data_IF_941221615380
#
_entry.id   IF_941221615380
#
_cell.length_a   1.000
_cell.length_b   1.000
_cell.length_c   1.000
_cell.angle_alpha   90.00
_cell.angle_beta   90.00
_cell.angle_gamma   90.00
#
_symmetry.space_group_name_H-M   'P 1'
#
loop_
_entity.id
_entity.type
_entity.pdbx_description
1 polymer ?
#
# COMPACT_ATOMS: atom_id res chain seq x y z
N UNK A 1 26.43 -22.50 -4.08
CA UNK A 1 25.08 -21.71 -3.51
C UNK A 1 24.60 -21.74 -2.66
N UNK A 2 24.90 -20.68 -1.89
CA UNK A 2 23.81 -20.22 -0.79
C UNK A 2 22.71 -20.04 -0.82
N UNK A 3 22.25 -21.03 -0.15
CA UNK A 3 20.20 -21.09 0.17
C UNK A 3 19.92 -19.29 0.55
N UNK A 4 18.34 -18.92 -0.03
CA UNK A 4 18.16 -17.75 0.43
C UNK A 4 17.71 -17.70 2.11
N UNK A 5 18.55 -16.74 2.67
CA UNK A 5 18.42 -16.45 4.15
C UNK A 5 16.77 -16.86 4.21
N UNK A 6 15.90 -17.53 5.16
CA UNK A 6 14.83 -16.90 4.84
C UNK A 6 14.59 -15.51 5.76
N UNK A 7 13.17 -15.15 5.27
CA UNK A 7 13.34 -13.54 5.93
C UNK A 7 12.67 -13.91 7.26
N UNK A 8 13.28 -12.79 8.32
CA UNK A 8 12.67 -12.63 9.40
C UNK A 8 11.06 -12.49 9.43
N UNK A 9 10.27 -13.18 10.25
CA UNK A 9 8.44 -13.39 10.01
C UNK A 9 8.33 -11.82 10.47
N UNK A 10 9.27 -11.77 12.18
CA UNK A 10 8.52 -10.28 12.70
C UNK A 10 9.11 -8.90 11.75
N UNK A 11 10.32 -9.07 11.19
CA UNK A 11 10.33 -7.80 10.27
C UNK A 11 9.78 -7.57 9.30
N UNK A 12 9.30 -9.04 8.57
CA UNK A 12 7.97 -9.03 7.35
C UNK A 12 6.76 -8.23 8.01
N UNK A 13 6.57 -8.65 9.28
CA UNK A 13 5.33 -7.99 9.52
C UNK A 13 5.18 -6.46 10.13
N UNK A 14 6.25 -6.20 10.58
CA UNK A 14 6.55 -4.71 10.60
C UNK A 14 6.76 -3.73 9.18
N UNK A 15 7.88 -4.37 8.10
CA UNK A 15 7.14 -3.69 6.86
C UNK A 15 6.18 -3.58 6.31
N UNK A 16 5.12 -4.87 6.42
CA UNK A 16 4.00 -5.17 6.24
C UNK A 16 2.98 -3.92 7.04
N UNK A 17 3.56 -3.58 7.80
CA UNK A 17 2.34 -2.69 8.65
C UNK A 17 2.78 -1.24 8.28
N UNK A 18 4.28 -1.18 8.02
CA UNK A 18 4.79 0.24 7.36
C UNK A 18 3.67 0.67 5.80
N UNK A 19 3.56 -0.62 5.02
CA UNK A 19 3.01 0.13 3.76
C UNK A 19 1.77 0.16 4.13
N UNK A 20 0.58 -0.92 4.79
CA UNK A 20 -0.43 -0.40 5.45
C UNK A 20 -0.72 1.01 5.58
N UNK A 21 0.22 1.59 6.81
CA UNK A 21 0.07 2.95 7.10
C UNK A 21 0.20 3.89 5.92
N UNK A 22 1.36 3.80 5.32
CA UNK A 22 1.72 4.51 4.00
C UNK A 22 0.76 4.44 3.11
N UNK A 23 0.07 3.63 2.61
CA UNK A 23 -1.44 3.67 2.11
C UNK A 23 -2.18 4.39 2.47
N UNK A 24 -2.55 4.37 3.81
CA UNK A 24 -3.84 5.23 4.51
C UNK A 24 -3.17 6.37 5.00
N UNK A 25 -2.34 6.94 5.17
CA UNK A 25 -1.21 8.11 5.49
C UNK A 25 -2.01 8.92 3.41
N UNK A 26 -1.22 8.69 2.72
CA UNK A 26 -1.64 8.64 1.42
C UNK A 26 -3.10 8.87 0.81
N UNK A 27 -4.24 8.03 1.35
CA UNK A 27 -5.59 8.29 0.86
C UNK A 27 -5.61 9.50 1.63
N UNK A 28 -4.86 10.15 3.18
CA UNK A 28 -5.27 11.04 3.96
C UNK A 28 -5.37 12.24 3.27
N UNK A 29 -3.94 12.46 2.85
CA UNK A 29 -3.10 13.27 1.98
C UNK A 29 -3.94 13.62 0.68
N UNK A 30 -4.47 12.65 -0.11
CA UNK A 30 -5.37 13.08 -1.16
C UNK A 30 -6.74 13.41 -0.71
N UNK A 31 -6.83 13.19 0.30
CA UNK A 31 -8.56 13.86 0.82
C UNK A 31 -8.56 15.33 1.32
N UNK A 32 -7.31 15.76 1.93
CA UNK A 32 -7.13 16.50 2.15
C UNK A 32 -7.08 17.86 1.52
N UNK A 33 -5.54 17.61 0.30
CA UNK A 33 -5.49 18.01 -0.91
C UNK A 33 -7.01 18.11 -1.90
N UNK A 34 -7.75 17.27 -2.28
CA UNK A 34 -8.42 17.28 -2.87
C UNK A 34 -9.75 18.45 -2.60
N UNK A 35 -9.74 18.51 -1.33
CA UNK A 35 -10.77 19.25 -1.18
C UNK A 35 -10.12 20.65 -1.25
N UNK A 36 -8.73 21.29 -1.10
CA UNK A 36 -7.83 22.53 -1.81
C UNK A 36 -8.17 22.37 -3.03
N UNK A 37 -7.73 21.57 -4.00
CA UNK A 37 -8.25 21.44 -5.32
C UNK A 37 -9.58 21.52 -5.76
N UNK A 38 -10.41 21.17 -5.17
CA UNK A 38 -12.05 21.37 -5.30
C UNK A 38 -12.09 22.66 -5.06
N UNK A 39 -11.88 23.43 -3.93
CA UNK A 39 -12.23 24.35 -3.20
C UNK A 39 -11.90 25.27 -4.00
N UNK A 40 -10.62 26.01 -4.91
CA UNK A 40 -10.24 26.80 -5.78
C UNK A 40 -10.32 26.83 -7.29
N UNK A 41 -10.82 26.15 -7.44
CA UNK A 41 -11.36 25.76 -8.68
C UNK A 41 -12.23 27.63 -8.98
N UNK A 42 -11.32 27.99 -10.04
CA UNK A 42 -12.19 29.13 -10.66
C UNK A 42 -13.75 28.95 -11.45
N UNK A 43 -14.69 29.13 -11.43
CA UNK A 43 -16.01 29.11 -12.50
C UNK A 43 -15.61 29.94 -13.42
N UNK A 44 -14.72 28.84 -14.31
CA UNK A 44 -14.86 29.65 -15.95
C UNK A 44 -15.85 29.35 -16.89
N UNK A 45 -16.47 30.72 -16.73
CA UNK A 45 -17.74 30.09 -17.44
C UNK A 45 -17.99 31.06 -18.82
N UNK A 46 -16.96 31.47 -19.63
CA UNK A 46 -16.85 31.40 -20.91
C UNK A 46 -16.85 30.27 -21.74
N UNK A 47 -17.52 30.61 -23.05
CA UNK A 47 -17.38 29.25 -24.09
C UNK A 47 -15.92 28.82 -23.94
N UNK A 48 -14.92 29.69 -24.67
CA UNK A 48 -13.69 29.46 -25.07
C UNK A 48 -13.08 28.89 -23.79
N UNK A 49 -13.22 28.90 -22.35
CA UNK A 49 -12.79 28.63 -21.45
C UNK A 49 -13.14 26.95 -21.33
N UNK A 50 -14.57 26.68 -20.88
CA UNK A 50 -15.46 25.85 -21.10
C UNK A 50 -14.45 24.59 -21.57
N UNK A 51 -13.70 24.06 -22.51
CA UNK A 51 -13.08 23.18 -23.11
C UNK A 51 -11.95 23.14 -21.76
N UNK A 52 -11.51 23.97 -21.89
CA UNK A 52 -10.43 23.80 -20.91
C UNK A 52 -10.89 23.25 -19.75
N UNK A 53 -12.03 23.74 -19.06
CA UNK A 53 -12.50 23.35 -17.91
C UNK A 53 -12.61 21.96 -17.61
N UNK A 54 -13.38 21.60 -18.90
CA UNK A 54 -13.97 20.01 -18.91
C UNK A 54 -12.04 19.46 -19.28
N UNK A 55 -11.51 19.62 -19.74
CA UNK A 55 -10.26 18.84 -19.49
C UNK A 55 -9.13 18.80 -18.95
N UNK A 56 -9.45 20.00 -17.57
CA UNK A 56 -9.28 20.10 -16.35
C UNK A 56 -9.63 18.77 -15.23
N UNK A 57 -10.85 19.16 -15.49
CA UNK A 57 -11.52 18.23 -15.00
C UNK A 57 -11.61 16.93 -15.22
N UNK A 58 -11.24 16.62 -16.23
CA UNK A 58 -10.82 14.88 -16.62
C UNK A 58 -9.56 14.75 -16.16
N UNK A 59 -8.65 15.56 -16.18
CA UNK A 59 -7.44 15.73 -15.65
C UNK A 59 -7.13 15.24 -13.82
N UNK A 60 -7.50 16.17 -13.62
CA UNK A 60 -8.54 16.08 -11.67
C UNK A 60 -8.45 14.52 -11.54
N UNK A 61 -10.00 14.20 -12.61
CA UNK A 61 -10.21 12.88 -11.98
C UNK A 61 -9.32 11.45 -12.08
N UNK A 62 -8.39 11.55 -13.43
CA UNK A 62 -7.55 10.63 -13.47
C UNK A 62 -6.33 10.66 -12.56
N UNK A 63 -6.05 11.90 -12.12
CA UNK A 63 -4.87 12.25 -10.89
C UNK A 63 -5.68 11.47 -9.81
N UNK A 64 -6.98 11.78 -9.26
CA UNK A 64 -7.69 11.33 -8.14
C UNK A 64 -7.46 9.68 -7.86
N UNK A 65 -7.91 9.16 -9.39
CA UNK A 65 -8.08 7.56 -9.41
C UNK A 65 -6.83 6.92 -9.25
N UNK A 66 -5.73 7.82 -9.76
CA UNK A 66 -4.29 6.90 -9.84
C UNK A 66 -3.89 7.22 -8.52
N UNK A 67 -3.94 8.10 -7.46
CA UNK A 67 -3.44 8.35 -6.38
C UNK A 67 -4.30 7.76 -5.49
N UNK A 68 -5.82 6.72 -5.95
CA UNK A 68 -6.34 6.28 -4.62
C UNK A 68 -5.50 4.56 -5.24
N UNK A 69 -5.41 4.34 -6.36
CA UNK A 69 -4.95 3.34 -7.20
C UNK A 69 -3.08 2.55 -6.37
N UNK A 70 -2.52 3.61 -6.20
CA UNK A 70 -1.18 3.91 -5.66
C UNK A 70 -1.51 3.20 -3.78
N UNK A 71 -2.46 4.11 -3.12
CA UNK A 71 -2.98 3.57 -1.92
C UNK A 71 -3.00 2.46 -1.86
N UNK A 72 -4.16 1.87 -2.57
CA UNK A 72 -4.80 0.20 -2.86
C UNK A 72 -3.96 -0.51 -2.81
N UNK A 73 -2.05 -0.60 -3.92
CA UNK A 73 -1.46 -1.52 -4.08
C UNK A 73 -0.57 -1.17 -2.62
N UNK A 74 -0.28 -0.25 -1.93
CA UNK A 74 0.67 -0.09 -0.83
C UNK A 74 -0.19 -1.04 0.22
N UNK A 75 -1.38 -0.93 0.13
CA UNK A 75 -2.19 -1.31 1.57
C UNK A 75 -2.12 -3.37 0.82
N UNK A 76 -2.67 -3.29 -0.33
CA UNK A 76 -2.74 -4.69 -0.76
C UNK A 76 -1.78 -5.57 -0.43
N UNK A 77 0.14 -4.83 -0.58
CA UNK A 77 1.08 -5.38 -0.90
C UNK A 77 1.52 -5.97 0.84
N UNK A 78 0.99 -4.67 1.63
CA UNK A 78 1.19 -5.06 3.26
C UNK A 78 0.45 -5.99 3.47
N UNK A 79 -0.79 -6.53 3.20
CA UNK A 79 -1.67 -7.32 3.64
C UNK A 79 -1.31 -8.40 3.15
N UNK A 80 -0.50 -9.05 2.10
CA UNK A 80 0.20 -9.80 1.02
C UNK A 80 1.24 -10.22 1.99
N UNK A 81 2.28 -9.65 2.38
CA UNK A 81 3.22 -9.58 3.29
C UNK A 81 2.93 -10.14 5.12
N UNK A 82 1.93 -9.32 5.44
CA UNK A 82 1.43 -9.97 6.73
C UNK A 82 1.17 -11.32 6.19
N UNK A 83 0.17 -11.77 5.30
CA UNK A 83 -0.25 -13.29 5.57
C UNK A 83 1.18 -14.21 5.06
N UNK A 84 1.71 -13.66 4.67
CA UNK A 84 3.49 -14.71 4.22
C UNK A 84 3.96 -14.85 5.24
N UNK A 85 4.45 -13.72 6.24
CA UNK A 85 5.06 -14.01 7.49
C UNK A 85 4.10 -14.58 8.80
N UNK A 86 2.53 -14.85 8.75
CA UNK A 86 1.79 -15.58 9.24
C UNK A 86 2.41 -17.17 8.67
N UNK A 87 2.07 -17.31 7.99
CA UNK A 87 2.64 -18.68 6.92
C UNK A 87 3.98 -19.48 7.00
N UNK A 88 4.71 -18.45 7.04
CA UNK A 88 6.24 -18.66 7.41
C UNK A 88 6.48 -19.14 9.23
N UNK A 89 5.51 -18.25 9.79
CA UNK A 89 5.94 -18.45 10.92
C UNK A 89 5.15 -19.63 11.58
N UNK A 90 4.23 -20.52 11.14
CA UNK A 90 3.73 -21.38 11.37
C UNK A 90 4.06 -22.74 10.67
N UNK A 91 5.00 -22.54 9.66
CA UNK A 91 5.80 -23.71 9.29
C UNK A 91 7.09 -23.74 10.22
N UNK A 92 7.55 -22.81 10.59
CA UNK A 92 8.56 -23.07 11.83
C UNK A 92 8.30 -23.49 13.20
N UNK A 93 7.32 -23.15 13.47
CA UNK A 93 6.28 -23.39 14.61
C UNK A 93 6.04 -25.16 14.15
N UNK A 94 6.01 -26.11 13.30
CA UNK A 94 6.15 -27.18 13.19
C UNK A 94 7.14 -27.71 12.98
N UNK A 95 8.17 -27.31 12.04
CA UNK A 95 9.34 -27.60 12.26
C UNK A 95 10.17 -27.77 13.83
N UNK A 96 9.96 -27.14 14.61
CA UNK A 96 10.65 -27.32 15.87
C UNK A 96 9.56 -28.43 16.80
N UNK A 97 8.58 -28.64 16.12
CA UNK A 97 7.68 -29.68 16.97
C UNK A 97 8.34 -31.00 16.35
N UNK A 98 8.17 -31.32 15.17
CA UNK A 98 8.55 -32.45 14.20
C UNK A 98 10.37 -32.81 14.72
N UNK A 99 11.22 -32.26 14.50
CA UNK A 99 12.35 -32.19 14.74
C UNK A 99 12.57 -32.43 16.58
N UNK A 100 12.56 -33.37 16.61
CA UNK A 100 13.58 -33.55 18.19
C UNK A 100 14.35 -33.02 18.34
N UNK A 101 15.30 -32.34 19.64
CA UNK A 101 16.29 -31.78 20.03
C UNK A 101 17.08 -33.37 19.51
N UNK A 102 18.26 -33.12 18.55
CA UNK A 102 19.23 -33.72 18.37
C UNK A 102 19.77 -34.17 19.48
N UNK A 103 19.82 -35.39 20.08
CA UNK A 103 20.75 -36.19 20.79
C UNK A 103 21.84 -36.20 20.03
N UNK A 104 22.31 -35.07 20.40
CA UNK A 104 23.92 -34.79 20.27
C UNK A 104 24.71 -35.95 21.31
N UNK A 105 24.44 -36.87 21.24
CA UNK A 105 25.89 -37.62 21.55
C UNK A 105 27.71 -37.80 21.17
#
# INVERSE_FOLDING_TARGET
>A
MRAPTRPDPAAVRAAAADLVDAGQRWRRLRDEEAIGLVADRPAWRDPVTAVFDARYGEAQERLLARWEQVAAELVGLGDAAARTAVLAARDDAVRRRVLPPGTGS
#
